data_IF_628228376778
#
_entry.id   IF_628228376778
#
_cell.length_a   1.000
_cell.length_b   1.000
_cell.length_c   1.000
_cell.angle_alpha   90.00
_cell.angle_beta   90.00
_cell.angle_gamma   90.00
#
_symmetry.space_group_name_H-M   'P 1'
#
loop_
_entity.id
_entity.type
_entity.pdbx_description
1 polymer ?
#
# COMPACT_ATOMS: atom_id res chain seq x y z
N UNK A 1 40.62 -30.21 0.32
CA UNK A 1 39.79 -28.89 -0.42
C UNK A 1 38.79 -28.88 0.52
N UNK A 2 38.88 -27.53 1.06
CA UNK A 2 38.55 -26.92 2.17
C UNK A 2 36.97 -27.13 1.40
N UNK A 3 36.01 -27.67 1.88
CA UNK A 3 34.57 -27.73 1.21
C UNK A 3 33.84 -26.80 1.44
N UNK A 4 32.85 -26.15 1.10
CA UNK A 4 32.04 -24.83 1.66
C UNK A 4 30.80 -25.43 2.71
N UNK A 5 30.95 -24.56 3.72
CA UNK A 5 30.32 -24.96 5.17
C UNK A 5 29.06 -23.96 4.49
N UNK A 6 27.90 -24.49 4.22
CA UNK A 6 26.86 -23.57 3.96
C UNK A 6 25.74 -23.40 4.64
N UNK A 7 26.21 -23.83 6.65
CA UNK A 7 25.59 -24.28 7.40
C UNK A 7 25.52 -22.64 8.21
N UNK A 8 26.30 -21.50 7.76
CA UNK A 8 26.70 -20.01 7.83
C UNK A 8 25.80 -19.18 7.41
N UNK A 9 25.59 -19.60 6.11
CA UNK A 9 24.71 -18.92 5.32
C UNK A 9 23.01 -18.77 5.76
N UNK A 10 22.73 -17.47 5.24
CA UNK A 10 21.15 -17.43 5.00
C UNK A 10 20.22 -18.25 4.16
N UNK A 11 19.19 -18.47 4.73
CA UNK A 11 18.17 -19.12 3.53
C UNK A 11 17.87 -18.22 2.31
N UNK A 12 17.85 -17.03 2.00
CA UNK A 12 18.36 -16.36 0.95
C UNK A 12 19.86 -16.35 -0.08
N UNK A 13 20.56 -16.45 0.98
CA UNK A 13 21.94 -16.31 0.27
C UNK A 13 22.29 -18.10 -0.15
N UNK A 14 21.49 -19.09 0.97
CA UNK A 14 21.79 -20.38 -0.20
C UNK A 14 20.42 -20.48 -1.59
N UNK A 15 19.37 -19.83 -1.41
CA UNK A 15 18.70 -19.48 -2.86
C UNK A 15 19.75 -19.47 -4.13
N UNK A 16 20.23 -17.93 -3.37
CA UNK A 16 20.85 -17.53 -4.43
C UNK A 16 22.21 -18.16 -4.71
N UNK A 17 22.69 -18.71 -3.76
CA UNK A 17 23.88 -19.99 -4.12
C UNK A 17 23.63 -20.86 -5.44
N UNK A 18 21.97 -21.18 -5.09
CA UNK A 18 21.10 -22.58 -5.93
C UNK A 18 21.14 -21.79 -7.47
N UNK A 19 21.05 -20.71 -7.25
CA UNK A 19 20.38 -20.19 -8.95
C UNK A 19 22.01 -19.71 -9.21
N UNK A 20 22.79 -19.73 -8.67
CA UNK A 20 24.33 -18.85 -9.26
C UNK A 20 25.67 -20.35 -9.62
N UNK A 21 25.29 -21.09 -8.94
CA UNK A 21 26.32 -22.51 -9.07
C UNK A 21 26.18 -22.72 -10.03
N UNK A 22 27.11 -23.45 -10.51
CA UNK A 22 27.29 -24.23 -11.70
C UNK A 22 27.53 -25.89 -11.14
N UNK A 23 26.34 -26.80 -11.29
CA UNK A 23 26.18 -28.13 -10.94
C UNK A 23 26.91 -29.13 -11.73
N UNK A 24 27.48 -28.80 -12.66
CA UNK A 24 28.44 -29.54 -13.79
C UNK A 24 30.06 -29.47 -13.40
N UNK A 25 29.93 -27.64 -12.93
CA UNK A 25 31.64 -28.03 -12.36
C UNK A 25 31.90 -28.15 -10.64
N UNK A 26 30.58 -28.01 -10.10
CA UNK A 26 30.84 -28.30 -8.48
C UNK A 26 29.49 -28.87 -7.72
N UNK A 27 29.50 -30.44 -8.52
CA UNK A 27 28.47 -31.08 -7.89
C UNK A 27 28.40 -31.74 -6.32
N UNK A 28 29.77 -31.59 -5.72
CA UNK A 28 29.52 -32.02 -4.37
C UNK A 28 29.27 -30.73 -3.73
N UNK A 29 29.49 -29.93 -3.80
CA UNK A 29 29.11 -28.58 -3.45
C UNK A 29 27.58 -28.26 -3.62
N UNK A 30 27.22 -28.79 -4.96
CA UNK A 30 25.58 -28.47 -5.05
C UNK A 30 24.61 -29.45 -3.91
N UNK A 31 25.63 -30.56 -4.04
CA UNK A 31 24.56 -31.61 -2.75
C UNK A 31 24.11 -31.09 -1.43
N UNK A 32 25.61 -30.69 -1.15
CA UNK A 32 25.47 -30.13 0.42
C UNK A 32 24.47 -28.85 0.58
N UNK A 33 24.56 -28.10 -0.01
CA UNK A 33 24.01 -26.86 -0.40
C UNK A 33 22.08 -27.81 -0.60
N UNK A 34 21.80 -28.61 -1.65
CA UNK A 34 20.37 -28.65 -1.51
C UNK A 34 20.05 -29.78 -0.28
N UNK A 35 21.30 -30.70 0.43
CA UNK A 35 21.11 -31.07 1.85
C UNK A 35 20.54 -30.18 2.99
N UNK A 36 21.29 -29.03 2.62
CA UNK A 36 21.22 -27.93 3.70
C UNK A 36 19.85 -26.93 3.97
N UNK A 37 18.95 -26.98 2.18
CA UNK A 37 18.21 -26.36 1.75
C UNK A 37 16.64 -27.17 2.27
N UNK A 38 17.23 -28.51 2.59
CA UNK A 38 16.27 -29.48 2.16
C UNK A 38 15.47 -29.90 4.16
N UNK A 39 16.80 -28.98 4.99
CA UNK A 39 16.55 -28.91 6.30
C UNK A 39 15.10 -28.66 6.36
N UNK A 40 14.47 -29.19 7.43
CA UNK A 40 13.14 -28.46 7.93
C UNK A 40 12.86 -27.59 8.77
N UNK A 41 14.09 -27.04 9.58
CA UNK A 41 14.27 -25.80 9.82
C UNK A 41 14.52 -24.85 8.96
N UNK A 42 14.99 -25.11 8.18
CA UNK A 42 15.37 -23.70 6.75
C UNK A 42 14.23 -23.80 6.06
N UNK A 43 13.10 -24.78 5.75
CA UNK A 43 11.66 -24.69 5.27
C UNK A 43 10.98 -23.65 6.29
N UNK A 44 11.05 -23.95 7.69
CA UNK A 44 10.44 -23.20 8.61
C UNK A 44 10.74 -21.88 8.69
N UNK A 45 11.84 -21.69 8.16
CA UNK A 45 12.42 -19.76 8.16
C UNK A 45 11.77 -19.51 6.72
N UNK A 46 12.07 -19.66 6.12
CA UNK A 46 11.80 -19.56 4.42
C UNK A 46 10.35 -18.88 4.46
N UNK A 47 9.49 -20.22 5.27
CA UNK A 47 8.14 -19.53 5.54
C UNK A 47 7.44 -18.28 6.38
N UNK A 48 8.31 -17.92 7.27
CA UNK A 48 8.03 -17.00 8.25
C UNK A 48 8.78 -16.18 7.26
N UNK A 49 9.75 -15.84 6.83
CA UNK A 49 10.56 -14.83 6.47
C UNK A 49 9.21 -14.16 5.23
N UNK A 50 8.80 -14.95 4.99
CA UNK A 50 7.90 -14.43 3.35
C UNK A 50 6.13 -14.34 3.95
N UNK A 51 6.14 -14.91 5.24
CA UNK A 51 4.53 -14.46 6.13
C UNK A 51 5.16 -13.00 6.82
N UNK A 52 6.28 -12.50 7.36
CA UNK A 52 6.49 -11.87 7.68
C UNK A 52 6.63 -10.56 6.35
N UNK A 53 7.54 -10.54 5.41
CA UNK A 53 7.17 -9.60 3.91
C UNK A 53 5.52 -9.01 3.80
N UNK A 54 4.54 -10.79 3.53
CA UNK A 54 3.36 -10.60 3.20
C UNK A 54 2.62 -9.63 4.09
N UNK A 55 2.80 -9.49 5.69
CA UNK A 55 2.88 -8.69 6.73
C UNK A 55 3.18 -7.35 6.56
N UNK A 56 4.67 -6.88 6.44
CA UNK A 56 4.74 -5.43 5.89
C UNK A 56 4.15 -5.18 4.47
N UNK A 57 4.10 -5.68 3.45
CA UNK A 57 3.34 -5.77 2.31
C UNK A 57 1.76 -4.88 2.58
N UNK A 58 0.86 -5.58 3.39
CA UNK A 58 -0.23 -5.84 3.33
C UNK A 58 -0.46 -4.59 4.49
N UNK A 59 0.53 -4.08 5.40
CA UNK A 59 0.69 -2.57 6.43
C UNK A 59 0.86 -1.53 4.99
N UNK A 60 1.60 -2.13 4.30
CA UNK A 60 2.23 -0.79 3.29
C UNK A 60 1.07 -0.21 2.49
N UNK A 61 0.43 -1.21 1.86
CA UNK A 61 -1.01 -0.56 1.51
C UNK A 61 -1.98 -0.02 2.19
N UNK A 62 -2.48 -0.55 3.28
CA UNK A 62 -3.54 0.28 4.11
C UNK A 62 -3.36 1.61 4.53
N UNK A 63 -1.37 1.64 4.71
CA UNK A 63 -1.09 3.21 4.76
C UNK A 63 -1.23 4.08 3.74
N UNK A 64 -0.66 3.04 2.67
CA UNK A 64 -1.01 3.88 1.17
C UNK A 64 -1.91 4.88 1.03
N UNK A 65 -3.20 3.53 0.86
CA UNK A 65 -5.23 3.75 1.24
C UNK A 65 -5.21 4.80 1.77
N UNK A 66 -4.85 4.94 3.19
CA UNK A 66 -4.85 6.00 3.91
C UNK A 66 -4.54 7.27 3.45
N UNK A 67 -3.13 7.37 3.34
CA UNK A 67 -2.67 8.72 2.93
C UNK A 67 -3.46 8.84 1.85
N UNK A 68 -3.68 8.36 0.75
CA UNK A 68 -4.76 8.75 -0.03
C UNK A 68 -5.71 9.02 -0.43
N UNK A 69 -6.48 8.89 0.80
CA UNK A 69 -7.91 8.84 1.38
C UNK A 69 -7.85 10.26 1.79
N UNK A 70 -6.43 10.79 2.88
CA UNK A 70 -6.44 11.97 3.45
C UNK A 70 -5.92 13.02 2.53
N UNK A 71 -5.20 12.25 1.32
CA UNK A 71 -5.05 13.78 0.45
C UNK A 71 -6.33 13.80 -0.38
N UNK A 72 -7.13 13.09 -0.92
CA UNK A 72 -8.59 13.34 -1.18
C UNK A 72 -8.86 14.39 -0.68
N UNK A 73 -9.30 14.19 0.93
CA UNK A 73 -10.38 15.13 2.00
C UNK A 73 -9.57 16.41 1.87
N UNK A 74 -8.24 16.83 1.52
CA UNK A 74 -7.62 18.22 1.60
C UNK A 74 -7.89 18.69 0.48
N UNK A 75 -7.56 17.93 -0.65
CA UNK A 75 -7.98 18.39 -2.19
C UNK A 75 -10.16 18.59 -2.30
N UNK A 76 -10.80 18.26 -1.82
CA UNK A 76 -12.17 18.74 -1.61
C UNK A 76 -12.66 19.69 -0.75
N UNK A 77 -11.36 20.06 0.13
CA UNK A 77 -11.18 21.53 1.15
C UNK A 77 -11.20 22.44 -0.11
N UNK A 78 -9.99 22.42 -0.89
CA UNK A 78 -9.07 23.23 -1.62
C UNK A 78 -10.37 23.35 -2.95
N UNK A 79 -10.71 22.48 -3.24
CA UNK A 79 -12.30 22.53 -4.39
C UNK A 79 -13.06 23.28 -3.84
N UNK A 80 -13.23 23.65 -2.45
CA UNK A 80 -14.49 24.41 -2.38
C UNK A 80 -14.33 25.80 -2.28
N UNK A 81 -12.77 25.59 -1.07
CA UNK A 81 -12.08 27.41 -1.34
C UNK A 81 -12.48 27.95 -2.73
N UNK A 82 -11.84 27.31 -3.66
CA UNK A 82 -11.84 27.60 -5.59
C UNK A 82 -13.52 27.70 -5.79
N UNK A 83 -14.32 26.83 -5.22
CA UNK A 83 -15.67 27.24 -5.73
C UNK A 83 -16.13 28.62 -5.17
N UNK A 84 -15.76 28.99 -4.07
CA UNK A 84 -16.38 29.50 -2.79
C UNK A 84 -15.48 31.46 -3.57
N UNK A 85 -14.04 31.53 -4.16
CA UNK A 85 -13.40 32.51 -4.40
C UNK A 85 -14.80 32.93 -5.75
N UNK A 86 -14.55 31.51 -6.70
CA UNK A 86 -15.25 31.66 -8.20
C UNK A 86 -16.18 32.16 -8.11
N UNK A 87 -17.26 31.97 -6.80
CA UNK A 87 -18.50 32.07 -6.72
C UNK A 87 -19.42 31.16 -7.74
N UNK A 88 -18.63 30.27 -7.79
CA UNK A 88 -19.44 28.89 -9.07
C UNK A 88 -18.75 27.85 -8.58
N UNK A 89 -20.16 26.46 -8.75
CA UNK A 89 -19.94 25.03 -8.49
C UNK A 89 -19.46 24.61 -9.86
N UNK A 90 -18.59 24.24 -10.12
CA UNK A 90 -18.31 23.71 -11.54
C UNK A 90 -18.19 22.15 -11.17
N UNK A 91 -18.92 21.20 -12.44
CA UNK A 91 -18.69 20.08 -12.68
C UNK A 91 -17.70 19.54 -13.04
N UNK A 92 -17.52 17.72 -13.56
CA UNK A 92 -16.51 17.38 -13.97
C UNK A 92 -15.86 18.14 -15.28
N UNK A 93 -16.79 18.43 -16.32
CA UNK A 93 -16.25 19.35 -17.55
C UNK A 93 -16.23 20.18 -17.51
N UNK A 94 -16.49 21.37 -16.67
CA UNK A 94 -16.36 22.87 -16.33
C UNK A 94 -17.73 23.39 -16.45
N UNK A 95 -19.01 22.39 -16.31
CA UNK A 95 -20.58 22.55 -16.48
C UNK A 95 -20.53 23.70 -15.18
N UNK A 96 -21.23 24.55 -15.86
CA UNK A 96 -21.87 25.22 -14.09
C UNK A 96 -23.38 24.65 -13.56
N UNK A 97 -22.95 24.07 -12.44
CA UNK A 97 -23.80 23.88 -11.77
C UNK A 97 -24.91 24.38 -10.81
N UNK A 98 -24.05 25.39 -10.12
CA UNK A 98 -25.33 26.61 -9.53
C UNK A 98 -24.03 27.58 -9.50
N UNK A 99 -24.71 28.79 -9.69
CA UNK A 99 -23.71 29.82 -9.59
C UNK A 99 -24.34 30.84 -7.78
N UNK A 100 -23.53 31.21 -7.61
CA UNK A 100 -24.12 32.18 -6.31
C UNK A 100 -25.18 32.99 -6.93
N UNK A 101 -24.81 33.90 -7.24
CA UNK A 101 -25.85 35.47 -8.40
C UNK A 101 -27.03 34.57 -8.24
N UNK A 102 -27.65 33.34 -8.84
CA UNK A 102 -28.92 33.03 -9.24
C UNK A 102 -29.34 31.95 -8.36
N UNK A 103 -28.71 31.31 -7.27
CA UNK A 103 -29.22 30.40 -6.23
C UNK A 103 -28.29 30.45 -5.24
N UNK A 104 -28.12 31.49 -4.16
CA UNK A 104 -27.41 31.65 -3.14
C UNK A 104 -27.40 30.47 -2.03
N UNK A 105 -29.10 30.08 -1.99
CA UNK A 105 -28.99 28.58 -0.69
C UNK A 105 -28.59 27.36 -1.57
N UNK A 106 -28.48 27.31 -2.61
CA UNK A 106 -28.05 25.96 -3.56
C UNK A 106 -27.00 25.64 -3.25
N UNK A 107 -26.32 27.10 -3.79
CA UNK A 107 -24.77 27.33 -3.97
C UNK A 107 -23.75 27.10 -2.30
N UNK A 108 -24.48 27.62 -0.92
CA UNK A 108 -24.34 27.12 0.24
C UNK A 108 -24.07 25.79 0.55
N UNK A 109 -25.62 25.44 0.41
CA UNK A 109 -26.08 23.83 0.43
C UNK A 109 -24.66 23.08 -0.46
N UNK A 110 -24.64 23.24 -1.36
CA UNK A 110 -23.44 22.82 -2.11
C UNK A 110 -21.96 22.68 -1.47
N UNK A 111 -21.57 23.87 -1.14
CA UNK A 111 -19.92 24.12 -0.21
C UNK A 111 -20.73 23.39 1.01
N UNK A 112 -21.75 22.96 1.95
CA UNK A 112 -21.73 22.39 3.07
C UNK A 112 -21.58 20.63 2.89
N UNK A 113 -22.25 20.48 1.36
CA UNK A 113 -22.11 19.12 1.55
C UNK A 113 -20.50 18.71 0.79
N UNK A 114 -19.88 18.95 0.38
CA UNK A 114 -18.41 19.16 -0.54
C UNK A 114 -17.62 19.14 1.00
N UNK A 115 -17.94 20.20 1.92
CA UNK A 115 -16.87 19.84 3.36
C UNK A 115 -16.71 18.95 4.16
N UNK A 116 -18.49 18.62 4.68
CA UNK A 116 -18.63 17.56 5.24
C UNK A 116 -18.43 16.37 4.33
N UNK A 117 -18.30 16.51 3.02
CA UNK A 117 -17.92 15.11 2.19
C UNK A 117 -16.05 14.82 2.61
N UNK A 118 -15.59 16.42 2.88
CA UNK A 118 -14.26 16.42 2.68
C UNK A 118 -13.30 15.87 4.03
N UNK A 119 -14.50 16.38 5.26
CA UNK A 119 -14.34 16.41 6.51
C UNK A 119 -14.50 15.04 7.07
N UNK A 120 -15.52 14.26 6.03
CA UNK A 120 -15.77 12.49 6.37
C UNK A 120 -14.34 11.45 6.08
N UNK A 121 -14.34 11.98 4.53
CA UNK A 121 -12.96 11.28 3.95
C UNK A 121 -11.03 11.29 4.61
N UNK A 122 -11.31 12.82 5.43
CA UNK A 122 -10.27 12.97 6.02
C UNK A 122 -10.40 11.93 7.02
N UNK A 123 -11.11 12.32 8.03
CA UNK A 123 -11.24 11.69 9.31
C UNK A 123 -11.20 10.41 8.87
N UNK A 124 -11.63 9.32 7.95
CA UNK A 124 -11.43 7.75 7.95
C UNK A 124 -10.12 7.62 7.49
N UNK A 125 -9.92 8.31 6.33
CA UNK A 125 -8.31 8.82 6.19
C UNK A 125 -7.27 8.20 7.13
N UNK A 126 -7.55 9.67 8.00
CA UNK A 126 -6.43 9.62 9.18
C UNK A 126 -6.92 8.24 10.62
N UNK A 127 -7.83 8.29 10.78
CA UNK A 127 -8.28 7.27 12.06
C UNK A 127 -8.27 5.87 11.23
N UNK A 128 -8.59 5.78 9.88
CA UNK A 128 -8.77 4.23 9.78
C UNK A 128 -9.66 3.37 9.77
N UNK A 129 -10.49 4.01 10.74
CA UNK A 129 -12.15 3.64 10.93
C UNK A 129 -13.01 3.60 9.43
N UNK A 130 -13.60 2.52 8.78
CA UNK A 130 -14.02 2.61 7.42
C UNK A 130 -13.60 1.28 6.59
N UNK A 131 -11.55 1.43 6.92
CA UNK A 131 -11.28 0.46 5.94
C UNK A 131 -11.50 -1.37 6.34
N UNK A 132 -12.13 -1.36 7.82
CA UNK A 132 -12.17 -2.51 8.24
C UNK A 132 -13.99 -3.23 7.25
N UNK A 133 -13.39 -3.45 5.96
CA UNK A 133 -13.97 -4.60 5.56
C UNK A 133 -14.22 -6.52 6.71
N UNK A 134 -14.71 -6.18 7.48
CA UNK A 134 -15.15 -7.73 8.07
C UNK A 134 -15.31 -8.66 7.09
N UNK A 135 -14.05 -9.19 6.39
CA UNK A 135 -13.98 -10.69 6.24
C UNK A 135 -14.15 -11.92 7.46
N UNK A 136 -15.58 -12.23 7.78
CA UNK A 136 -15.63 -13.53 8.06
C UNK A 136 -15.60 -14.35 7.26
#
# INVERSE_FOLDING_TARGET
MAGIDFSRYSVEELRQAQESIDAAQYPENYARLMAELAKPERQQQEQAELGAQEIKSHDAKKVLGRTFLAITGIGLFFMAFIFYSDGVIKGKHGSVIVRLADNPEGFYFGLVVIGIGGLCTLYTGLTGKGLKKEYQ
#
